data_IF_197155382371
#
_entry.id   IF_197155382371
#
_cell.length_a   1.000
_cell.length_b   1.000
_cell.length_c   1.000
_cell.angle_alpha   90.00
_cell.angle_beta   90.00
_cell.angle_gamma   90.00
#
_symmetry.space_group_name_H-M   'P 1'
#
loop_
_entity.id
_entity.type
_entity.pdbx_description
1 polymer ?
#
# COMPACT_ATOMS: atom_id res chain seq x y z
N UNK A 1 -17.21 8.97 -9.51
CA UNK A 1 -16.41 9.29 -7.97
C UNK A 1 -15.20 8.84 -8.76
N UNK A 2 -14.18 9.23 -8.29
CA UNK A 2 -12.66 10.07 -8.52
C UNK A 2 -12.36 9.60 -7.05
N UNK A 3 -11.87 7.94 -6.67
CA UNK A 3 -10.87 7.44 -5.34
C UNK A 3 -9.26 8.53 -5.65
N UNK A 4 -8.92 7.88 -4.49
CA UNK A 4 -7.25 8.29 -4.53
C UNK A 4 -6.74 7.27 -4.81
N UNK A 5 -5.58 7.50 -5.62
CA UNK A 5 -4.59 6.49 -5.56
C UNK A 5 -3.38 6.25 -4.47
N UNK A 6 -3.00 5.10 -3.56
CA UNK A 6 -1.93 5.05 -2.64
C UNK A 6 -0.93 4.74 -3.37
N UNK A 7 0.25 5.67 -3.35
CA UNK A 7 1.27 5.03 -3.39
C UNK A 7 2.41 4.49 -2.26
N UNK A 8 3.05 3.37 -3.12
CA UNK A 8 4.26 3.13 -2.10
C UNK A 8 5.38 3.05 -3.29
N UNK A 9 6.42 4.00 -2.96
CA UNK A 9 7.30 4.99 -3.38
C UNK A 9 8.66 4.36 -2.74
N UNK A 10 8.97 3.93 -1.17
CA UNK A 10 9.41 4.10 -0.64
C UNK A 10 10.21 2.73 -0.35
N UNK A 11 11.88 2.74 -0.15
CA UNK A 11 12.48 1.03 -0.33
C UNK A 11 12.22 0.69 1.31
N UNK A 12 12.05 -0.26 1.13
CA UNK A 12 11.77 -1.28 2.33
C UNK A 12 10.40 -0.53 3.36
N UNK A 13 9.84 -0.21 2.55
CA UNK A 13 8.37 -0.17 3.18
C UNK A 13 7.21 -1.41 3.22
N UNK A 14 6.63 -1.29 4.18
CA UNK A 14 5.42 -2.69 4.23
C UNK A 14 4.10 -2.55 4.50
N UNK A 15 3.52 -2.89 3.65
CA UNK A 15 1.58 -2.40 3.41
C UNK A 15 1.03 -3.78 4.29
N UNK A 16 0.40 -3.24 4.81
CA UNK A 16 -0.58 -4.02 5.70
C UNK A 16 -1.91 -3.50 6.20
N UNK A 17 -2.75 -4.35 7.01
CA UNK A 17 -3.77 -4.00 7.76
C UNK A 17 -3.72 -3.67 8.83
N UNK A 18 -4.27 -2.65 9.59
CA UNK A 18 -4.42 -2.53 11.00
C UNK A 18 -6.00 -2.02 11.32
N UNK A 19 -6.70 -2.58 11.90
CA UNK A 19 -8.15 -1.65 12.53
C UNK A 19 -8.53 -2.11 11.00
N UNK A 20 -8.90 -2.29 10.23
CA UNK A 20 -9.80 -2.36 9.06
C UNK A 20 -8.53 -1.26 8.20
N UNK A 21 -8.23 -0.74 8.33
CA UNK A 21 -7.56 0.16 7.40
C UNK A 21 -6.01 -0.22 6.97
N UNK A 22 -6.00 0.15 5.61
CA UNK A 22 -4.17 0.09 4.79
C UNK A 22 -3.36 1.00 5.34
N UNK A 23 -2.55 0.55 5.98
CA UNK A 23 -0.84 0.98 6.32
C UNK A 23 -0.11 0.90 5.70
N UNK A 24 0.58 1.91 5.28
CA UNK A 24 2.37 1.43 4.62
C UNK A 24 3.15 2.76 5.94
N UNK A 25 4.01 1.46 6.30
CA UNK A 25 5.04 1.59 7.18
C UNK A 25 6.19 1.14 6.50
N UNK A 26 7.09 1.96 7.57
CA UNK A 26 8.69 2.13 6.96
C UNK A 26 9.51 1.84 7.95
N UNK A 27 10.73 1.13 8.49
CA UNK A 27 11.34 1.13 9.66
C UNK A 27 12.20 1.40 9.46
N UNK A 28 12.64 2.60 10.41
CA UNK A 28 13.35 3.93 10.84
C UNK A 28 13.85 3.49 12.03
N UNK A 29 15.48 3.09 12.07
CA UNK A 29 16.30 2.85 12.93
C UNK A 29 15.92 2.34 14.15
N UNK A 30 14.74 1.22 14.00
CA UNK A 30 14.54 -0.45 14.73
C UNK A 30 13.38 -0.10 15.01
N UNK A 31 12.18 1.25 14.69
CA UNK A 31 11.14 1.68 15.12
C UNK A 31 10.29 1.95 13.94
N UNK A 32 8.75 1.14 13.43
CA UNK A 32 8.03 1.30 12.95
C UNK A 32 7.26 3.09 12.59
N UNK A 33 7.66 3.82 11.28
CA UNK A 33 6.63 4.67 11.18
C UNK A 33 5.47 4.82 10.18
N UNK A 34 4.73 5.21 10.45
CA UNK A 34 3.50 4.89 9.40
C UNK A 34 3.46 6.45 8.31
N UNK A 35 3.65 5.85 7.27
CA UNK A 35 3.93 6.39 6.25
C UNK A 35 2.24 7.28 5.92
N UNK A 36 1.67 6.53 5.93
CA UNK A 36 0.14 6.76 5.68
C UNK A 36 -1.01 5.56 6.27
N UNK A 37 -2.12 5.94 6.66
CA UNK A 37 -3.15 5.12 6.88
C UNK A 37 -4.04 5.89 6.14
N UNK A 38 -5.14 4.74 5.62
CA UNK A 38 -6.11 5.01 5.10
C UNK A 38 -7.41 3.99 4.99
N UNK A 39 -8.52 4.42 4.69
CA UNK A 39 -9.91 3.63 4.47
C UNK A 39 -9.49 3.40 2.98
N UNK A 40 -10.09 1.79 2.96
CA UNK A 40 -10.06 0.63 1.77
C UNK A 40 -10.78 1.46 0.29
N UNK A 41 -12.16 2.15 1.28
CA UNK A 41 -13.17 3.00 0.20
C UNK A 41 -12.83 4.16 -0.10
N UNK A 42 -11.67 4.66 0.52
CA UNK A 42 -11.25 6.03 -0.36
C UNK A 42 -10.09 6.15 -1.20
N UNK A 43 -10.17 4.81 -1.33
CA UNK A 43 -8.79 4.42 -2.70
C UNK A 43 -9.71 4.04 -4.08
N UNK A 44 -9.08 3.88 -5.11
CA UNK A 44 -9.33 3.43 -6.55
C UNK A 44 -8.16 2.12 -6.51
N UNK A 45 -7.12 2.38 -6.48
CA UNK A 45 -6.05 1.74 -6.60
C UNK A 45 -4.65 1.94 -5.30
N UNK A 46 -3.72 0.71 -5.70
CA UNK A 46 -2.56 0.87 -4.54
C UNK A 46 -1.43 0.84 -5.58
N UNK A 47 -0.71 1.39 -5.84
CA UNK A 47 0.69 1.44 -6.87
C UNK A 47 1.47 1.70 -6.51
N UNK A 48 2.62 -0.17 -6.26
CA UNK A 48 4.19 0.20 -6.00
C UNK A 48 5.04 0.71 -7.26
N UNK A 49 5.59 1.82 -7.02
CA UNK A 49 6.73 2.10 -7.96
C UNK A 49 7.93 2.30 -7.90
N UNK A 50 8.42 1.30 -6.23
CA UNK A 50 9.73 1.06 -6.05
C UNK A 50 10.22 -0.49 -5.99
N UNK A 51 11.44 -1.18 -5.90
CA UNK A 51 11.53 -2.54 -5.93
C UNK A 51 11.81 -2.28 -4.14
N UNK A 52 11.58 -3.74 -3.62
CA UNK A 52 12.01 -3.76 -2.30
C UNK A 52 11.27 -2.87 -0.92
N UNK A 53 9.78 -3.08 -1.53
CA UNK A 53 8.73 -2.78 -0.69
C UNK A 53 8.26 -4.11 -0.66
N UNK A 54 7.11 -4.71 0.52
CA UNK A 54 6.69 -5.56 0.94
C UNK A 54 5.30 -5.52 0.84
N UNK A 55 4.41 -6.45 1.09
CA UNK A 55 2.77 -6.45 1.80
C UNK A 55 2.35 -7.56 1.82
N UNK A 56 1.55 -8.16 3.01
CA UNK A 56 0.99 -8.99 3.72
C UNK A 56 -0.19 -9.08 2.96
N UNK A 57 -0.65 -10.56 2.67
CA UNK A 57 -1.63 -11.21 2.36
C UNK A 57 -2.79 -10.47 2.97
N UNK A 58 -3.15 -10.33 4.42
CA UNK A 58 -3.94 -9.42 4.67
C UNK A 58 -4.48 -8.17 3.31
N UNK A 59 -3.12 -7.19 3.20
CA UNK A 59 -3.48 -5.89 2.53
C UNK A 59 -4.29 -6.56 0.71
N UNK A 60 -3.58 -7.65 0.58
CA UNK A 60 -4.05 -8.57 -0.69
C UNK A 60 -5.98 -8.72 -0.94
N UNK A 61 -5.68 -9.10 0.71
CA UNK A 61 -7.33 -10.04 1.19
C UNK A 61 -8.01 -8.76 0.91
N UNK A 62 -7.79 -7.36 1.53
CA UNK A 62 -8.45 -5.91 1.45
C UNK A 62 -8.77 -5.75 0.80
N UNK A 63 -7.50 -5.27 -0.69
CA UNK A 63 -7.52 -4.98 -1.46
C UNK A 63 -8.48 -5.54 -2.48
N UNK A 64 -8.72 -6.66 -2.71
CA UNK A 64 -9.76 -7.85 -3.67
C UNK A 64 -11.39 -7.79 -2.86
N UNK A 65 -11.26 -7.53 -1.72
CA UNK A 65 -12.63 -7.37 -1.12
C UNK A 65 -13.41 -6.04 -0.81
N UNK A 66 -12.41 -4.64 -1.59
CA UNK A 66 -12.79 -3.58 -1.62
C UNK A 66 -13.22 -3.21 -3.40
N UNK A 67 -12.22 -4.03 -4.12
CA UNK A 67 -12.26 -4.18 -5.52
C UNK A 67 -11.13 -3.06 -5.70
N UNK A 68 -10.04 -2.73 -4.60
CA UNK A 68 -9.05 -2.33 -5.76
C UNK A 68 -8.21 -2.86 -6.16
N UNK A 69 -7.41 -2.06 -7.70
CA UNK A 69 -6.57 -2.50 -8.06
C UNK A 69 -4.63 -2.64 -7.20
N UNK A 70 -4.59 -3.94 -7.31
CA UNK A 70 -2.62 -3.67 -6.51
C UNK A 70 -2.06 -3.69 -7.67
N UNK A 71 -0.88 -2.57 -8.25
CA UNK A 71 -0.43 -2.47 -9.57
C UNK A 71 1.32 -2.62 -9.19
N UNK A 72 2.27 -3.15 -9.72
CA UNK A 72 3.25 -3.02 -9.58
C UNK A 72 3.93 -2.39 -11.03
N UNK A 73 4.80 -1.09 -10.47
CA UNK A 73 5.63 -1.13 -11.88
C UNK A 73 7.05 -0.87 -11.78
N UNK A 74 7.61 -1.41 -12.78
CA UNK A 74 9.70 -1.31 -13.32
C UNK A 74 9.61 -0.55 -13.79
N UNK A 75 9.78 1.03 -13.21
CA UNK A 75 10.02 2.17 -14.59
C UNK A 75 8.73 2.96 -14.78
N UNK A 76 8.69 2.99 -16.19
CA UNK A 76 7.44 3.14 -16.64
C UNK A 76 6.65 2.25 -17.37
N UNK A 77 7.15 0.76 -16.61
CA UNK A 77 6.05 -0.39 -17.21
C UNK A 77 5.67 -1.07 -16.14
N UNK A 78 4.15 -1.35 -16.28
CA UNK A 78 3.81 -2.37 -15.12
C UNK A 78 3.82 -4.00 -15.45
#
# INVERSE_FOLDING_TARGET
MTGKIALVDSYGAYLSVKEGRLQLRLREKGEYKTLWDVAPVELDSIVFTVDGASLSASAIHSAAMFGLDIVFLKGDRP
#
